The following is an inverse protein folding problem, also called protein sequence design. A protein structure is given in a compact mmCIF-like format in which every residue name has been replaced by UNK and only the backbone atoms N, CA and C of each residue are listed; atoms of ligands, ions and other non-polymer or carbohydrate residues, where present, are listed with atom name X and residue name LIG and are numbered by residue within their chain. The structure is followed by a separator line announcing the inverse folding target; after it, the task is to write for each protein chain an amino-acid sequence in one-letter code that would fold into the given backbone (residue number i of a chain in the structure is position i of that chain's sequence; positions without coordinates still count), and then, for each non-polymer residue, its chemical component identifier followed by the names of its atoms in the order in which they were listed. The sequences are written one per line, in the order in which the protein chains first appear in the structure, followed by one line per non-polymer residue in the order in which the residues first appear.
data_IF_665475196897
#
_entry.id   IF_665475196897
#
_cell.length_a   1.000
_cell.length_b   1.000
_cell.length_c   1.000
_cell.angle_alpha   90.00
_cell.angle_beta   90.00
_cell.angle_gamma   90.00
#
_symmetry.space_group_name_H-M   'P 1'
#
loop_
_entity.id
_entity.type
_entity.pdbx_description
1 polymer ?
#
# COMPACT_ATOMS: atom_id res chain seq x y z
N UNK A 1 -0.95 5.61 3.20
CA UNK A 1 -0.56 4.54 2.37
C UNK A 1 -1.86 3.51 2.19
N UNK A 2 -1.34 3.13 1.12
CA UNK A 2 -2.44 1.74 1.08
C UNK A 2 -1.82 0.31 0.90
N UNK A 3 -1.79 -0.52 1.55
CA UNK A 3 -1.45 -1.78 1.66
C UNK A 3 -2.08 -3.32 1.68
N UNK A 4 -1.86 -4.27 1.07
CA UNK A 4 -3.13 -5.11 1.22
C UNK A 4 -2.36 -6.57 1.93
N UNK A 5 -0.95 -5.97 2.80
CA UNK A 5 -0.05 -6.93 3.49
C UNK A 5 0.18 -8.37 2.72
N UNK A 6 -0.72 -9.14 2.85
CA UNK A 6 -0.75 -10.47 2.00
C UNK A 6 -1.66 -11.20 1.89
N UNK A 7 -1.70 -11.14 0.81
CA UNK A 7 -3.60 -11.31 -0.02
C UNK A 7 -3.69 -13.30 -0.09
N UNK A 8 -2.74 -13.44 0.40
CA UNK A 8 -3.01 -15.42 0.56
C UNK A 8 -3.23 -15.77 1.91
N UNK A 9 -2.85 -14.71 2.95
CA UNK A 9 -2.79 -14.36 4.08
C UNK A 9 -4.26 -14.03 5.00
N UNK A 10 -4.52 -13.46 4.12
CA UNK A 10 -5.60 -12.21 4.11
C UNK A 10 -7.07 -13.77 3.81
N UNK A 11 -7.10 -14.18 2.44
CA UNK A 11 -7.60 -14.76 2.04
C UNK A 11 -7.66 -16.25 3.04
N UNK A 12 -6.36 -16.84 3.79
CA UNK A 12 -6.41 -17.99 4.58
C UNK A 12 -7.38 -17.55 5.80
N UNK A 13 -7.36 -16.15 6.37
CA UNK A 13 -7.64 -15.93 7.70
C UNK A 13 -9.13 -16.01 7.42
N UNK A 14 -10.00 -15.63 6.19
CA UNK A 14 -11.62 -14.91 5.92
C UNK A 14 -12.01 -16.37 5.63
N UNK A 15 -11.15 -17.63 5.21
CA UNK A 15 -11.51 -19.09 4.79
C UNK A 15 -11.22 -19.62 5.86
N UNK A 16 -10.35 -20.65 5.40
CA UNK A 16 -9.86 -22.22 6.70
C UNK A 16 -9.17 -21.96 7.72
N UNK A 17 -8.89 -20.70 8.36
CA UNK A 17 -8.51 -20.10 9.23
C UNK A 17 -9.51 -19.89 10.40
N UNK A 18 -10.90 -19.59 10.36
CA UNK A 18 -11.99 -19.33 10.67
C UNK A 18 -11.79 -18.17 11.69
N UNK A 19 -10.93 -17.21 10.48
CA UNK A 19 -10.32 -16.01 11.70
C UNK A 19 -11.22 -14.75 11.36
N UNK A 20 -10.71 -13.54 12.00
CA UNK A 20 -10.81 -11.87 11.82
C UNK A 20 -10.39 -11.11 11.61
N UNK A 21 -10.64 -10.51 10.57
CA UNK A 21 -9.46 -9.20 9.99
C UNK A 21 -10.29 -7.67 10.92
N UNK A 22 -9.39 -7.65 11.90
CA UNK A 22 -9.91 -6.67 12.78
C UNK A 22 -9.21 -5.20 12.39
N UNK A 23 -9.84 -4.07 11.78
CA UNK A 23 -9.32 -2.90 11.79
C UNK A 23 -9.17 -1.65 13.10
N UNK A 24 -8.40 -1.18 13.65
CA UNK A 24 -8.34 -0.28 14.41
C UNK A 24 -8.29 1.23 13.72
N UNK A 25 -9.39 2.21 13.90
CA UNK A 25 -8.96 3.98 13.35
C UNK A 25 -7.92 4.22 13.94
N UNK A 26 -7.42 5.60 13.25
CA UNK A 26 -7.85 6.07 11.71
C UNK A 26 -7.56 5.23 10.51
N UNK A 27 -6.79 3.18 10.86
CA UNK A 27 -6.49 3.26 9.31
C UNK A 27 -8.22 2.36 9.24
N UNK A 28 -8.56 2.49 7.72
CA UNK A 28 -9.86 1.31 7.13
C UNK A 28 -9.28 0.26 6.27
N UNK A 29 -10.49 -0.15 6.55
CA UNK A 29 -9.99 -1.51 4.84
C UNK A 29 -10.89 -0.47 4.11
N UNK A 30 -10.57 -0.87 2.67
CA UNK A 30 -11.08 -0.72 1.22
C UNK A 30 -10.65 -2.04 0.06
N UNK A 31 -10.93 -1.70 -0.79
CA UNK A 31 -11.05 -3.12 -1.88
C UNK A 31 -9.55 -3.19 -2.37
N UNK A 32 -8.29 -2.12 -2.15
CA UNK A 32 -7.38 -2.50 -2.74
C UNK A 32 -6.41 -2.52 -1.50
N UNK A 33 -7.11 -3.26 -0.29
CA UNK A 33 -6.34 -3.44 0.87
C UNK A 33 -6.76 -3.11 1.79
N UNK A 34 -5.84 -2.26 2.84
CA UNK A 34 -5.83 -1.40 4.33
C UNK A 34 -5.27 0.15 4.04
N UNK A 35 -6.12 0.84 4.21
CA UNK A 35 -5.75 2.53 3.94
C UNK A 35 -5.53 2.86 5.61
N UNK A 36 -3.78 3.53 5.52
CA UNK A 36 -3.24 3.51 7.13
C UNK A 36 -2.97 5.68 6.64
N UNK A 37 -3.85 6.21 6.98
CA UNK A 37 -3.37 7.50 7.04
C UNK A 37 -1.74 7.99 7.31
N UNK A 38 -1.27 9.08 6.77
CA UNK A 38 -0.21 9.42 7.71
C UNK A 38 -0.90 10.19 9.11
N UNK A 39 0.64 9.74 10.00
CA UNK A 39 0.42 10.68 11.19
C UNK A 39 1.10 11.54 11.40
N UNK A 40 0.52 12.85 11.80
CA UNK A 40 0.90 13.41 12.55
C UNK A 40 2.34 13.21 13.40
N UNK A 41 3.23 13.86 13.59
CA UNK A 41 4.76 13.44 14.13
C UNK A 41 4.97 15.12 14.13
N UNK A 42 4.61 15.47 15.72
CA UNK A 42 5.42 16.90 16.15
C UNK A 42 6.91 16.16 16.30
N UNK A 43 7.69 17.07 15.14
CA UNK A 43 8.92 17.05 14.87
C UNK A 43 9.58 16.68 13.50
N UNK A 44 8.67 15.92 12.65
CA UNK A 44 9.53 16.31 11.21
C UNK A 44 9.04 17.49 10.25
N UNK A 45 10.44 18.23 10.72
CA UNK A 45 11.13 18.92 10.01
C UNK A 45 10.34 18.83 8.46
N UNK A 46 9.69 19.80 7.72
CA UNK A 46 9.11 20.27 6.84
C UNK A 46 10.24 19.61 5.27
N UNK A 47 11.53 19.35 6.02
CA UNK A 47 12.76 19.21 4.94
C UNK A 47 12.10 17.34 4.51
N UNK A 48 11.18 16.98 5.19
CA UNK A 48 11.29 15.26 4.94
C UNK A 48 10.45 15.03 3.64
N UNK A 49 10.06 15.87 3.12
CA UNK A 49 9.30 16.27 1.13
C UNK A 49 10.30 16.02 0.65
N UNK A 50 11.39 14.95 0.47
CA UNK A 50 12.47 14.85 -0.33
C UNK A 50 11.78 13.67 -1.19
N UNK A 51 11.89 14.30 -2.51
CA UNK A 51 11.82 13.47 -4.00
C UNK A 51 12.95 12.27 -3.27
N UNK A 52 12.66 11.19 -3.75
CA UNK A 52 13.83 9.97 -3.65
C UNK A 52 15.14 10.06 -4.01
N UNK A 53 15.31 11.19 -4.93
CA UNK A 53 16.47 11.61 -6.05
C UNK A 53 17.31 12.17 -5.33
N UNK A 54 17.03 12.80 -4.16
CA UNK A 54 18.25 13.36 -3.77
C UNK A 54 18.60 12.47 -2.28
N UNK A 55 19.74 12.38 -2.14
CA UNK A 55 21.14 11.26 -1.05
C UNK A 55 20.80 11.50 0.27
N UNK A 56 18.86 11.76 0.68
CA UNK A 56 18.82 11.88 2.14
C UNK A 56 18.26 10.67 2.13
N UNK A 57 17.78 10.35 3.44
CA UNK A 57 16.53 9.63 4.14
C UNK A 57 15.25 9.99 4.11
N UNK A 58 14.20 9.65 3.56
CA UNK A 58 12.95 9.90 3.82
C UNK A 58 12.52 9.31 5.23
N UNK A 59 11.72 9.56 5.67
CA UNK A 59 10.90 9.01 6.87
C UNK A 59 9.32 8.82 6.43
N UNK A 60 8.33 8.19 6.36
CA UNK A 60 7.21 8.36 7.19
C UNK A 60 6.30 7.25 7.39
N UNK A 61 5.23 8.30 8.61
CA UNK A 61 5.16 7.57 9.75
C UNK A 61 3.15 7.21 9.33
N UNK A 62 2.67 6.29 9.66
CA UNK A 62 1.11 6.14 9.62
C UNK A 62 0.41 6.27 10.79
N UNK A 63 -0.55 5.97 10.82
CA UNK A 63 -1.76 5.91 11.82
C UNK A 63 -2.95 4.89 11.69
N UNK A 64 -3.21 4.04 13.17
CA UNK A 64 -3.76 2.47 13.02
C UNK A 64 -3.55 1.64 12.99
N UNK A 65 -4.37 0.45 13.01
CA UNK A 65 -3.78 -0.93 12.89
C UNK A 65 -4.61 -2.22 12.47
N UNK A 66 -4.33 -2.96 11.99
CA UNK A 66 -4.85 -4.33 11.65
C UNK A 66 -4.56 -5.24 12.43
N UNK A 67 -5.12 -6.33 13.29
CA UNK A 67 -5.17 -7.23 13.73
C UNK A 67 -5.87 -8.28 13.00
N UNK A 68 -5.15 -9.72 12.60
CA UNK A 68 -5.19 -10.60 12.12
C UNK A 68 -5.40 -11.52 13.13
N UNK A 69 -6.52 -12.45 13.24
CA UNK A 69 -6.60 -13.38 14.73
C UNK A 69 -6.87 -14.74 13.25
N UNK A 70 -7.12 -16.34 14.19
CA UNK A 70 -7.45 -17.31 13.42
C UNK A 70 -6.89 -18.56 14.11
N UNK A 71 -7.50 -19.60 14.12
CA UNK A 71 -7.33 -20.97 14.56
C UNK A 71 -7.85 -20.67 16.32
N UNK A 72 -8.51 -20.00 16.67
CA UNK A 72 -9.13 -19.38 17.91
C UNK A 72 -8.03 -18.96 18.51
N UNK A 73 -7.33 -18.00 18.43
CA UNK A 73 -6.30 -17.16 18.69
C UNK A 73 -4.94 -17.70 18.26
N UNK A 74 -4.70 -18.90 18.19
CA UNK A 74 -3.08 -19.51 18.08
C UNK A 74 -2.44 -18.70 16.83
N UNK A 75 -3.18 -18.17 15.85
CA UNK A 75 -3.04 -16.87 15.12
C UNK A 75 -2.90 -15.47 15.75
N UNK A 76 -2.10 -14.76 16.19
CA UNK A 76 -2.36 -13.20 16.70
C UNK A 76 -1.60 -12.26 15.98
N UNK A 77 -1.75 -11.88 15.03
CA UNK A 77 -0.72 -10.88 14.16
C UNK A 77 -1.58 -9.41 14.18
N UNK A 78 -0.76 -8.94 15.30
CA UNK A 78 -0.94 -6.81 14.96
C UNK A 78 -0.18 -6.82 14.08
N UNK A 79 -0.61 -5.62 13.13
CA UNK A 79 0.56 -4.35 11.78
C UNK A 79 -0.30 -3.64 12.82
N UNK A 80 0.82 -2.60 13.36
CA UNK A 80 -0.14 -1.03 14.19
C UNK A 80 0.96 0.13 13.61
N UNK A 81 0.31 1.12 13.23
CA UNK A 81 1.30 2.38 13.15
C UNK A 81 2.64 2.17 12.55
N UNK A 82 2.51 1.90 11.06
CA UNK A 82 3.61 1.39 10.13
C UNK A 82 4.40 2.43 10.00
N UNK A 83 5.29 2.03 9.45
CA UNK A 83 6.84 3.51 9.46
C UNK A 83 7.70 2.89 8.00
N UNK A 84 7.53 3.91 7.01
CA UNK A 84 8.57 3.25 5.96
C UNK A 84 9.71 4.50 6.10
N UNK A 85 10.95 3.97 5.49
CA UNK A 85 12.48 4.85 5.76
C UNK A 85 12.99 4.46 4.86
N UNK A 86 12.94 5.04 3.44
CA UNK A 86 13.72 5.17 2.30
C UNK A 86 14.86 5.76 2.07
N UNK A 87 16.28 4.88 1.88
CA UNK A 87 17.25 5.86 1.35
C UNK A 87 17.54 5.20 -0.72
N UNK A 88 17.22 6.44 -0.87
CA UNK A 88 17.35 6.25 -1.83
C UNK A 88 15.79 5.19 -2.96
N UNK A 89 16.30 4.31 -3.39
CA UNK A 89 15.31 3.60 -4.29
C UNK A 89 15.07 2.49 -3.01
N UNK A 90 15.61 1.76 -2.07
CA UNK A 90 15.19 0.98 -1.18
C UNK A 90 15.07 1.69 0.01
N UNK A 91 14.30 0.74 1.74
CA UNK A 91 13.81 1.19 2.43
C UNK A 91 13.49 0.11 3.39
N UNK A 92 13.09 0.24 3.92
CA UNK A 92 12.31 -0.42 5.23
C UNK A 92 10.90 -0.66 5.17
N UNK A 93 9.81 -1.65 5.77
CA UNK A 93 8.97 -0.78 6.42
C UNK A 93 8.59 -1.80 7.91
N UNK A 94 8.32 -1.03 9.06
CA UNK A 94 8.69 -1.35 10.35
C UNK A 94 7.16 -0.97 11.00
N UNK A 95 6.78 -2.04 12.13
CA UNK A 95 5.62 -1.55 12.62
C UNK A 95 5.62 -1.70 14.08
N UNK A 96 5.12 -1.09 15.16
CA UNK A 96 4.58 -0.92 16.54
C UNK A 96 5.62 -2.53 16.77
N UNK A 97 6.72 -2.42 17.88
CA UNK A 97 6.62 -3.68 18.54
C UNK A 97 6.25 -4.16 20.07
N UNK A 98 4.90 -4.85 20.17
CA UNK A 98 4.58 -5.19 20.93
C UNK A 98 5.55 -5.51 21.98
N UNK A 99 6.01 -6.59 21.83
CA UNK A 99 7.11 -7.52 22.54
C UNK A 99 8.17 -6.19 23.59
N UNK A 100 8.57 -5.24 23.06
CA UNK A 100 9.11 -4.48 23.70
C UNK A 100 8.53 -3.35 24.61
N UNK A 101 9.56 -2.63 25.97
CA UNK A 101 9.06 -2.23 26.66
C UNK A 101 8.74 -0.92 26.16
N UNK A 102 9.94 -0.08 25.61
CA UNK A 102 9.46 0.74 25.06
C UNK A 102 8.11 0.81 23.85
N UNK A 103 7.59 1.61 24.61
CA UNK A 103 6.24 2.00 23.09
C UNK A 103 5.98 2.55 21.75
N UNK A 104 7.03 3.38 22.30
CA UNK A 104 7.78 3.99 20.23
C UNK A 104 8.61 2.61 19.87
N UNK A 105 9.40 1.39 20.16
CA UNK A 105 10.13 0.73 19.75
C UNK A 105 8.80 0.42 18.41
N UNK A 106 9.83 -0.17 17.50
CA UNK A 106 9.77 -0.76 15.85
C UNK A 106 10.42 -1.91 15.87
N UNK A 107 9.90 -2.97 14.97
CA UNK A 107 9.92 -4.04 14.35
C UNK A 107 10.00 -4.36 12.77
N UNK A 108 11.27 -4.16 12.24
CA UNK A 108 11.00 -4.18 10.83
C UNK A 108 10.67 -5.07 10.60
N UNK A 109 9.99 -5.27 9.48
CA UNK A 109 8.99 -6.43 8.53
C UNK A 109 9.07 -6.91 7.69
N UNK A 110 9.38 -6.01 6.66
CA UNK A 110 9.51 -6.14 5.20
C UNK A 110 11.11 -5.45 4.80
N UNK A 111 11.37 -5.80 3.95
CA UNK A 111 12.60 -4.37 2.77
C UNK A 111 11.66 -4.13 1.66
N UNK A 112 12.42 -2.77 1.19
CA UNK A 112 11.18 -1.92 0.62
C UNK A 112 12.01 -1.57 -0.55
N UNK A 113 11.55 -1.71 -2.13
CA UNK A 113 11.89 -1.09 -3.26
C UNK A 113 11.02 -0.28 -4.17
N UNK A 114 11.86 0.84 -4.59
CA UNK A 114 10.87 1.74 -4.91
C UNK A 114 10.96 1.17 -6.28
N UNK A 115 9.59 1.06 -7.06
CA UNK A 115 9.38 0.68 -8.32
C UNK A 115 9.25 2.11 -9.17
N UNK A 116 9.78 2.12 -10.37
CA UNK A 116 9.93 3.34 -11.00
C UNK A 116 8.74 3.44 -11.47
N UNK A 117 8.21 4.69 -12.14
CA UNK A 117 7.22 5.24 -12.46
C UNK A 117 6.50 4.91 -13.78
N UNK A 118 7.89 4.37 -14.85
CA UNK A 118 8.19 3.70 -16.09
C UNK A 118 7.52 2.54 -15.97
N UNK A 119 7.77 1.79 -15.02
CA UNK A 119 7.38 0.20 -15.16
C UNK A 119 5.84 -0.20 -15.29
N UNK A 120 4.91 0.82 -14.96
CA UNK A 120 3.94 0.91 -14.77
C UNK A 120 2.68 0.98 -15.72
N UNK A 121 3.25 1.36 -17.11
CA UNK A 121 2.34 1.84 -17.78
C UNK A 121 3.07 0.79 -19.06
N UNK A 122 3.65 -0.25 -18.52
CA UNK A 122 3.63 -1.19 -19.96
C UNK A 122 2.80 -2.67 -19.49
N UNK A 123 1.73 -2.43 -18.76
CA UNK A 123 0.90 -3.85 -18.96
C UNK A 123 -0.26 -3.40 -19.21
N UNK A 124 -0.61 -2.46 -20.24
CA UNK A 124 -1.57 -2.45 -21.09
C UNK A 124 -1.86 -2.90 -22.72
N UNK A 125 -0.79 -2.68 -23.09
CA UNK A 125 -0.76 -3.06 -24.77
C UNK A 125 -0.41 -4.21 -25.70
N UNK A 126 -1.09 -5.43 -25.19
CA UNK A 126 -1.02 -6.40 -26.20
C UNK A 126 -1.52 -7.77 -26.18
N UNK A 127 -2.63 -6.48 -26.81
CA UNK A 127 -4.11 -7.76 -27.47
C UNK A 127 -5.13 -6.49 -28.72
N UNK A 128 -3.75 -6.28 -29.74
CA UNK A 128 -4.34 -6.25 -30.82
C UNK A 128 -4.44 -6.98 -32.03
N UNK A 129 -5.73 -7.61 -32.14
CA UNK A 129 -6.21 -8.55 -33.04
C UNK A 129 -7.10 -7.99 -33.93
N UNK A 130 -6.40 -8.22 -35.10
CA UNK A 130 -6.97 -7.72 -36.34
C UNK A 130 -8.11 -8.49 -36.78
N UNK A 131 -9.29 -7.87 -37.06
CA UNK A 131 -10.32 -8.34 -38.15
C UNK A 131 -10.85 -7.01 -38.75
N UNK A 132 -10.60 -6.43 -40.09
CA UNK A 132 -11.12 -6.00 -41.44
C UNK A 132 -12.99 -6.33 -40.86
N UNK A 133 -13.41 -5.44 -41.51
CA UNK A 133 -15.36 -5.54 -42.11
C UNK A 133 -15.54 -3.97 -42.18
N UNK A 134 -15.09 -3.79 -43.24
CA UNK A 134 -16.74 -2.79 -43.87
C UNK A 134 -17.83 -2.29 -43.39
N UNK A 135 -17.93 -1.00 -43.94
CA UNK A 135 -19.49 -0.06 -43.83
C UNK A 135 -20.24 -0.46 -44.27
N UNK A 136 -21.53 0.63 -44.95
CA UNK A 136 -21.46 1.83 -44.37
C UNK A 136 -22.82 2.30 -43.62
N UNK A 137 -22.88 3.63 -43.08
CA UNK A 137 -23.82 4.38 -43.22
C UNK A 137 -25.71 4.38 -42.48
N UNK A 138 -26.10 5.09 -41.50
CA UNK A 138 -26.91 6.71 -42.08
C UNK A 138 -27.30 7.51 -41.17
N UNK A 139 -27.59 8.17 -40.85
CA UNK A 139 -28.69 8.73 -40.33
C UNK A 139 -28.89 9.36 -39.06
N UNK A 140 -28.60 10.71 -38.55
CA UNK A 140 -29.36 11.84 -38.11
C UNK A 140 -29.94 11.41 -36.52
N UNK A 141 -29.48 13.00 -36.04
CA UNK A 141 -29.94 13.69 -35.06
C UNK A 141 -30.60 13.29 -33.94
N UNK A 142 -30.30 14.00 -32.59
CA UNK A 142 -30.47 14.84 -32.01
C UNK A 142 -30.07 15.28 -30.41
N UNK A 143 -29.30 16.52 -30.50
CA UNK A 143 -28.76 16.97 -28.57
C UNK A 143 -30.22 17.15 -27.82
N UNK A 144 -30.41 17.37 -26.64
CA UNK A 144 -29.51 17.78 -26.16
C UNK A 144 -29.28 17.61 -24.37
N UNK A 145 -28.26 17.92 -23.74
CA UNK A 145 -28.30 18.26 -22.47
C UNK A 145 -27.49 18.19 -21.14
N UNK A 146 -26.54 18.60 -21.10
CA UNK A 146 -26.17 18.97 -19.36
C UNK A 146 -26.10 17.99 -18.76
N UNK A 147 -24.78 17.96 -18.11
CA UNK A 147 -24.65 17.90 -16.75
C UNK A 147 -22.75 18.10 -16.77
N UNK A 148 -21.87 18.94 -16.68
CA UNK A 148 -20.61 19.27 -16.32
C UNK A 148 -20.99 18.30 -15.18
N UNK A 149 -20.06 17.66 -14.93
CA UNK A 149 -19.75 17.26 -13.78
C UNK A 149 -17.93 17.04 -13.65
N UNK A 150 -17.60 18.23 -13.81
CA UNK A 150 -16.17 18.56 -13.28
C UNK A 150 -15.61 17.89 -12.46
N UNK A 151 -15.76 16.83 -12.20
CA UNK A 151 -14.32 15.92 -11.19
C UNK A 151 -13.26 16.24 -11.49
N UNK A 152 -12.62 17.54 -11.58
CA UNK A 152 -11.41 18.22 -11.86
C UNK A 152 -10.93 18.27 -10.42
N UNK A 153 -10.09 16.60 -9.79
CA UNK A 153 -9.37 16.92 -8.95
C UNK A 153 -8.31 16.14 -9.10
N UNK A 154 -7.66 17.09 -9.93
CA UNK A 154 -6.48 17.30 -10.69
C UNK A 154 -5.65 17.75 -9.26
N UNK A 155 -4.94 17.29 -8.34
CA UNK A 155 -3.81 18.03 -7.77
C UNK A 155 -2.88 16.35 -7.78
N UNK A 156 -1.98 16.93 -8.87
CA UNK A 156 -0.76 16.07 -8.96
C UNK A 156 0.05 15.59 -7.42
N UNK A 157 -0.74 14.68 -7.27
CA UNK A 157 -0.35 14.13 -5.85
C UNK A 157 0.95 12.85 -6.03
N UNK A 158 2.11 12.95 -6.09
CA UNK A 158 3.16 11.89 -6.68
C UNK A 158 2.75 10.48 -5.40
N UNK A 159 2.28 9.60 -6.65
CA UNK A 159 1.94 8.51 -5.95
C UNK A 159 3.49 7.57 -6.26
N UNK A 160 4.02 6.91 -5.22
CA UNK A 160 4.92 5.73 -4.77
C UNK A 160 4.20 4.57 -4.96
N UNK A 161 4.56 3.18 -5.64
CA UNK A 161 4.71 2.18 -5.25
C UNK A 161 6.02 1.16 -4.80
N UNK A 162 6.13 0.74 -4.30
CA UNK A 162 6.66 0.12 -3.46
C UNK A 162 6.27 -1.35 -3.24
N UNK A 163 7.36 -2.23 -3.69
CA UNK A 163 7.90 -3.54 -3.79
C UNK A 163 8.12 -3.93 -1.97
N UNK A 164 7.45 -4.95 -1.32
CA UNK A 164 7.86 -5.21 -0.24
C UNK A 164 8.36 -6.82 0.08
N UNK A 165 9.44 -7.09 0.31
CA UNK A 165 10.03 -8.62 0.92
C UNK A 165 10.26 -8.92 2.18
N UNK A 166 9.86 -10.14 2.36
CA UNK A 166 9.54 -10.41 4.35
C UNK A 166 10.97 -10.69 4.68
N UNK A 167 10.92 -9.88 6.13
CA UNK A 167 12.59 -10.05 7.06
C UNK A 167 12.33 -10.91 7.88
N UNK A 168 13.48 -11.59 8.24
CA UNK A 168 13.45 -12.92 9.53
C UNK A 168 12.22 -12.17 10.56
N UNK A 169 12.24 -11.32 11.00
CA UNK A 169 11.42 -10.77 11.82
C UNK A 169 9.76 -10.77 11.22
N UNK A 170 9.43 -10.10 10.40
CA UNK A 170 8.40 -10.14 9.64
C UNK A 170 7.85 -11.45 9.49
N UNK A 171 8.95 -12.45 8.86
CA UNK A 171 8.35 -14.14 9.21
C UNK A 171 7.69 -14.42 10.43
N UNK A 172 8.23 -14.17 11.38
CA UNK A 172 7.73 -15.02 12.48
C UNK A 172 6.44 -14.22 13.11
N UNK A 173 6.58 -12.87 12.89
CA UNK A 173 5.31 -12.20 13.35
C UNK A 173 3.74 -12.61 12.58
N UNK A 174 4.15 -13.01 11.01
CA UNK A 174 3.19 -13.25 10.38
C UNK A 174 2.80 -15.03 10.22
N UNK A 175 3.65 -15.57 11.88
CA UNK A 175 2.77 -16.37 11.77
C UNK A 175 4.20 -17.90 11.46
N UNK A 176 4.88 -17.27 11.07
CA UNK A 176 6.13 -18.10 10.32
C UNK A 176 6.21 -19.73 9.09
N UNK A 177 4.74 -19.28 8.53
CA UNK A 177 4.50 -20.32 7.63
C UNK A 177 5.18 -19.71 6.18
N UNK A 178 6.08 -18.36 6.03
CA UNK A 178 6.46 -17.94 5.26
C UNK A 178 7.73 -18.14 4.72
N UNK A 179 8.15 -17.70 3.70
CA UNK A 179 10.13 -17.88 3.45
C UNK A 179 10.21 -16.29 3.93
N UNK A 180 11.58 -16.36 4.39
CA UNK A 180 12.25 -14.89 4.23
C UNK A 180 12.43 -14.39 2.76
N UNK A 181 12.30 -13.00 2.82
CA UNK A 181 12.60 -12.80 1.33
C UNK A 181 11.24 -12.98 0.44
N UNK A 182 10.17 -13.49 1.22
CA UNK A 182 9.07 -13.93 0.30
C UNK A 182 8.22 -12.72 0.05
N UNK A 183 7.82 -12.17 -1.52
CA UNK A 183 6.78 -11.19 -1.36
C UNK A 183 5.74 -11.15 -0.82
N UNK A 184 5.32 -9.50 -0.28
CA UNK A 184 4.21 -8.88 -0.06
C UNK A 184 3.22 -8.33 -0.46
N UNK A 185 2.16 -8.51 -0.53
CA UNK A 185 1.43 -7.46 -1.04
C UNK A 185 2.00 -5.82 -1.42
N UNK A 186 1.78 -5.40 -2.64
CA UNK A 186 2.88 -3.98 -2.77
C UNK A 186 2.20 -2.89 -1.93
N UNK A 187 2.85 -2.11 -1.28
CA UNK A 187 2.29 -0.64 -0.96
C UNK A 187 2.60 0.52 -2.15
N UNK A 188 1.11 1.41 -1.69
CA UNK A 188 0.62 2.75 -2.38
C UNK A 188 1.03 3.65 -1.61
N UNK A 189 2.06 4.40 -1.46
CA UNK A 189 2.32 6.00 -0.56
C UNK A 189 1.92 7.42 -1.56
N UNK A 190 0.98 7.62 -1.51
CA UNK A 190 0.83 9.01 -1.91
C UNK A 190 0.83 10.16 -0.71
N UNK A 191 1.78 11.09 -1.88
CA UNK A 191 1.88 11.78 -0.99
C UNK A 191 1.60 13.46 -1.32
N UNK A 192 0.98 14.74 -0.39
CA UNK A 192 0.96 15.85 -0.62
C UNK A 192 1.72 16.30 -1.93
N UNK A 193 1.00 17.20 -2.69
CA UNK A 193 1.82 17.78 -3.38
C UNK A 193 2.37 19.34 -3.21
N UNK A 194 3.76 19.16 -3.25
CA UNK A 194 4.09 20.90 -2.43
C UNK A 194 2.94 21.72 -2.81
N UNK A 195 2.44 22.66 -2.36
CA UNK A 195 1.65 24.01 -2.89
C UNK A 195 2.90 25.21 -2.48
#
# INVERSE_FOLDING_TARGET
MTWGIKDSLIAYIEGPAEGEVEVTTPAVRTDAGFFFPRADQPGETADAAGTPHTAGAAAFAFAGSVRLTGHWGALDVLLADPRITLTGSTGTLAVRDRGHRDPTATLVIADLTLVPARASSQASDDEEGDAAGDAPNDGTRDAPGGADADADTGADAESWLLTATLTPHGRFLLGAQYRVGEDLSPLRVVLPSRS
#
